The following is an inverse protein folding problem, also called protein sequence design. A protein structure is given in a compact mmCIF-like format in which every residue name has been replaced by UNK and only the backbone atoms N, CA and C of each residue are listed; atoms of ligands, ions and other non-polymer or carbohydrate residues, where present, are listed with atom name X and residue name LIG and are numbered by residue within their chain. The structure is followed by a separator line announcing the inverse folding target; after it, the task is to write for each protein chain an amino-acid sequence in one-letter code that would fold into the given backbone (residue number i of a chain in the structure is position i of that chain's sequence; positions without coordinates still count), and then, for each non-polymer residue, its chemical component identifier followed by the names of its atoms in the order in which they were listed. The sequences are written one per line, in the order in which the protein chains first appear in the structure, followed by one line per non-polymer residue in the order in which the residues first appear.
data_IF_252212087049
#
_entry.id   IF_252212087049
#
_cell.length_a   1.000
_cell.length_b   1.000
_cell.length_c   1.000
_cell.angle_alpha   90.00
_cell.angle_beta   90.00
_cell.angle_gamma   90.00
#
_symmetry.space_group_name_H-M   'P 1'
#
loop_
_entity.id
_entity.type
_entity.pdbx_description
1 polymer ?
#
# COMPACT_ATOMS: atom_id res chain seq x y z
N UNK A 1 10.52 -6.73 -3.61
CA UNK A 1 9.80 -5.53 -3.20
C UNK A 1 9.40 -5.42 -1.53
N UNK A 2 10.63 -4.22 -1.16
CA UNK A 2 10.95 -4.08 0.43
C UNK A 2 9.43 -3.53 0.85
N UNK A 3 8.98 -3.90 2.29
CA UNK A 3 8.29 -3.49 2.58
C UNK A 3 8.35 -2.68 4.06
N UNK A 4 8.42 -0.87 3.22
CA UNK A 4 9.00 0.30 4.39
C UNK A 4 7.78 -0.02 5.89
N UNK A 5 8.31 -0.23 6.34
CA UNK A 5 7.09 -0.42 7.59
C UNK A 5 7.15 1.38 8.82
N UNK A 6 6.18 1.24 8.89
CA UNK A 6 5.58 2.55 9.79
C UNK A 6 6.95 3.02 10.65
N UNK A 7 7.63 1.94 12.16
CA UNK A 7 8.52 2.12 12.42
C UNK A 7 9.71 2.61 11.85
N UNK A 8 10.39 2.27 10.55
CA UNK A 8 10.99 2.59 9.39
C UNK A 8 11.43 3.98 9.36
N UNK A 9 9.49 4.43 8.86
CA UNK A 9 9.60 6.10 8.15
C UNK A 9 9.90 6.67 9.58
N UNK A 10 9.16 6.63 10.79
CA UNK A 10 9.38 6.77 12.36
C UNK A 10 10.88 7.41 12.13
N UNK A 11 11.32 6.31 12.38
CA UNK A 11 13.08 6.14 12.73
C UNK A 11 13.41 7.34 11.46
N UNK A 12 13.57 6.93 10.58
CA UNK A 12 14.32 8.02 9.19
C UNK A 12 13.34 9.80 9.61
N UNK A 13 12.47 9.60 10.18
CA UNK A 13 11.97 10.93 10.35
C UNK A 13 12.92 11.59 11.79
N UNK A 14 12.78 10.88 12.48
CA UNK A 14 14.06 11.40 13.99
C UNK A 14 15.17 11.58 13.42
N UNK A 15 16.05 11.30 12.36
CA UNK A 15 16.95 11.24 12.05
C UNK A 15 17.38 13.04 11.81
N UNK A 16 16.48 13.26 11.21
CA UNK A 16 16.23 15.16 11.05
C UNK A 16 16.43 15.88 12.66
N UNK A 17 16.14 15.15 13.67
CA UNK A 17 16.18 15.47 15.06
C UNK A 17 17.51 15.27 15.40
N UNK A 18 18.14 14.14 14.84
CA UNK A 18 19.12 14.13 15.76
C UNK A 18 20.34 14.74 14.79
N UNK A 19 20.25 14.63 13.70
CA UNK A 19 21.65 15.41 12.72
C UNK A 19 21.44 16.82 12.16
N UNK A 20 20.19 17.22 12.90
CA UNK A 20 20.33 18.73 12.66
C UNK A 20 19.61 19.10 10.58
N UNK A 21 19.39 20.14 10.68
CA UNK A 21 18.76 20.65 9.40
C UNK A 21 19.72 20.62 7.85
N UNK A 22 20.32 19.92 6.86
CA UNK A 22 21.44 20.23 6.07
C UNK A 22 22.44 18.69 6.51
N UNK A 23 22.25 18.19 7.44
CA UNK A 23 22.81 16.27 6.96
C UNK A 23 22.24 15.72 6.38
N UNK A 24 23.46 14.69 5.60
CA UNK A 24 22.84 14.05 4.38
C UNK A 24 22.72 12.60 5.25
N UNK A 25 21.52 12.31 4.82
CA UNK A 25 20.89 10.74 5.61
C UNK A 25 21.44 10.24 4.12
N UNK A 26 21.97 8.65 4.32
CA UNK A 26 22.15 7.67 3.38
C UNK A 26 20.89 6.51 3.92
N UNK A 27 20.40 6.23 2.86
CA UNK A 27 19.16 5.37 2.75
C UNK A 27 19.51 4.11 1.79
N UNK A 28 19.30 2.68 2.15
CA UNK A 28 19.51 1.79 1.33
C UNK A 28 18.92 1.88 0.65
N UNK A 29 18.99 1.51 -1.51
CA UNK A 29 19.13 1.77 -2.37
C UNK A 29 17.59 1.30 -2.62
N UNK A 30 16.97 0.35 -2.49
CA UNK A 30 15.71 -0.59 -1.98
C UNK A 30 14.20 0.46 -0.94
N UNK A 31 15.19 0.91 -0.13
CA UNK A 31 13.98 1.68 0.23
C UNK A 31 14.03 3.06 -0.09
N UNK A 32 15.03 3.49 -0.68
CA UNK A 32 14.53 5.10 -1.45
C UNK A 32 13.90 4.73 -2.84
N UNK A 33 14.11 3.71 -3.46
CA UNK A 33 13.45 3.29 -4.55
C UNK A 33 11.83 3.22 -4.68
N UNK A 34 11.73 2.23 -2.74
CA UNK A 34 10.25 2.50 -2.69
C UNK A 34 9.68 3.84 -2.03
N UNK A 35 10.17 4.16 -1.27
CA UNK A 35 9.65 6.04 -1.17
C UNK A 35 9.44 6.83 -2.13
N UNK A 36 10.48 6.62 -3.36
CA UNK A 36 10.52 7.41 -4.74
C UNK A 36 8.89 6.81 -5.16
N UNK A 37 8.55 5.67 -5.77
CA UNK A 37 7.41 4.85 -6.24
C UNK A 37 6.13 5.51 -5.22
N UNK A 38 6.67 5.32 -3.73
CA UNK A 38 5.23 5.83 -2.78
C UNK A 38 4.59 7.56 -3.34
N UNK A 39 5.83 8.14 -3.47
CA UNK A 39 5.76 9.59 -3.39
C UNK A 39 5.10 9.97 -4.95
N UNK A 40 5.64 8.96 -5.83
CA UNK A 40 5.22 9.48 -7.11
C UNK A 40 3.37 8.69 -7.29
N UNK A 41 3.50 7.43 -6.62
CA UNK A 41 2.00 6.99 -6.79
C UNK A 41 0.78 7.90 -5.81
N UNK A 42 1.26 9.14 -4.91
CA UNK A 42 0.80 9.78 -4.26
C UNK A 42 0.35 10.69 -5.00
N UNK A 43 1.55 11.51 -5.76
CA UNK A 43 1.37 12.92 -6.65
C UNK A 43 0.58 12.61 -7.64
N UNK A 44 0.53 11.38 -8.00
CA UNK A 44 -0.04 11.39 -9.59
C UNK A 44 -2.36 10.33 -9.10
N UNK A 45 -2.61 10.35 -7.17
CA UNK A 45 -3.61 9.99 -7.01
C UNK A 45 -4.13 10.78 -7.55
N UNK A 46 -5.19 10.11 -8.59
CA UNK A 46 -6.51 11.09 -8.32
C UNK A 46 -7.77 11.05 -7.32
N UNK A 47 -8.38 12.32 -6.95
CA UNK A 47 -9.63 12.45 -5.92
C UNK A 47 -10.73 11.00 -6.27
N UNK A 48 -10.79 10.64 -5.49
CA UNK A 48 -11.93 9.55 -5.36
C UNK A 48 -13.83 10.30 -5.08
N UNK A 49 -13.48 11.35 -4.80
CA UNK A 49 -14.51 12.36 -4.40
C UNK A 49 -14.24 13.49 -3.68
N UNK A 50 -15.26 14.54 -3.62
CA UNK A 50 -14.59 15.84 -3.74
C UNK A 50 -16.20 16.48 -2.39
N UNK A 51 -15.51 17.32 -1.16
CA UNK A 51 -16.62 17.77 -0.66
C UNK A 51 -16.79 19.24 -0.86
N UNK A 52 -17.85 19.39 -0.63
CA UNK A 52 -18.07 21.25 -0.67
C UNK A 52 -18.80 21.69 -0.11
N UNK A 53 -18.17 22.74 0.78
CA UNK A 53 -18.93 23.58 1.61
C UNK A 53 -19.49 24.74 0.93
N UNK A 54 -20.95 25.23 0.33
CA UNK A 54 -21.43 25.99 0.72
C UNK A 54 -22.01 27.25 1.58
N UNK A 55 -21.22 27.94 1.22
CA UNK A 55 -21.93 29.39 2.39
C UNK A 55 -22.37 30.62 2.06
N UNK A 56 -23.87 31.02 2.18
CA UNK A 56 -24.41 31.76 1.47
C UNK A 56 -23.81 33.79 2.31
N UNK A 57 -22.99 34.15 0.75
CA UNK A 57 -22.37 35.49 0.98
C UNK A 57 -23.49 36.43 2.10
N UNK A 58 -23.04 37.35 3.04
CA UNK A 58 -23.86 38.00 4.01
C UNK A 58 -24.60 37.24 5.19
N UNK A 59 -24.66 35.98 5.16
CA UNK A 59 -25.67 35.09 5.90
C UNK A 59 -24.94 33.94 5.85
N UNK A 60 -24.04 33.59 6.76
CA UNK A 60 -23.38 33.04 7.38
C UNK A 60 -23.35 31.32 7.86
N UNK A 61 -24.34 31.56 8.57
CA UNK A 61 -25.74 30.29 9.37
C UNK A 61 -26.10 29.72 8.35
N UNK A 62 -26.63 30.23 6.81
CA UNK A 62 -26.96 29.39 5.53
C UNK A 62 -25.92 28.62 5.32
N UNK A 63 -25.11 27.47 5.64
CA UNK A 63 -24.00 26.97 5.63
C UNK A 63 -24.46 25.34 5.28
N UNK A 64 -23.78 24.83 4.38
CA UNK A 64 -24.70 23.24 3.89
C UNK A 64 -23.35 22.32 3.27
N UNK A 65 -23.38 21.05 3.32
CA UNK A 65 -21.97 20.54 2.68
C UNK A 65 -22.69 19.56 1.89
N UNK A 66 -21.52 19.11 0.73
CA UNK A 66 -22.40 18.08 -0.12
C UNK A 66 -20.63 17.00 -0.56
N UNK A 67 -20.98 15.72 -0.52
CA UNK A 67 -19.86 15.21 -1.06
C UNK A 67 -20.54 14.91 -2.51
N UNK A 68 -19.57 14.64 -3.86
CA UNK A 68 -19.73 14.69 -4.90
C UNK A 68 -18.64 13.71 -5.22
N UNK A 69 -19.10 12.16 -5.99
CA UNK A 69 -17.73 11.35 -6.65
C UNK A 69 -17.78 11.76 -7.98
N UNK A 70 -17.90 12.72 -8.20
CA UNK A 70 -17.70 13.43 -9.83
C UNK A 70 -17.82 14.72 -9.93
N UNK A 71 -16.51 15.68 -10.31
CA UNK A 71 -15.61 16.68 -10.80
C UNK A 71 -16.35 17.67 -11.17
N UNK A 72 -17.33 17.13 -12.44
CA UNK A 72 -18.03 17.91 -13.69
C UNK A 72 -19.40 18.38 -12.78
N UNK A 73 -19.99 17.42 -11.80
CA UNK A 73 -21.02 17.60 -11.18
C UNK A 73 -20.81 18.74 -9.90
N UNK A 74 -19.40 18.72 -9.67
CA UNK A 74 -18.41 19.54 -8.36
C UNK A 74 -18.90 21.26 -9.43
N UNK A 75 -18.24 21.08 -10.76
CA UNK A 75 -18.22 22.77 -11.43
C UNK A 75 -19.63 23.12 -11.92
N UNK A 76 -20.54 22.33 -11.51
CA UNK A 76 -21.82 22.62 -12.22
C UNK A 76 -23.06 23.14 -10.91
N UNK A 77 -22.78 22.51 -9.76
CA UNK A 77 -23.39 22.97 -8.74
C UNK A 77 -22.70 24.38 -7.78
N UNK A 78 -21.08 24.31 -8.03
CA UNK A 78 -20.69 25.72 -7.95
C UNK A 78 -20.85 26.92 -8.60
N UNK A 79 -21.15 26.42 -9.88
CA UNK A 79 -21.50 27.44 -11.00
C UNK A 79 -23.20 28.06 -10.76
N UNK A 80 -24.25 27.13 -10.37
CA UNK A 80 -25.39 27.23 -10.22
C UNK A 80 -25.83 28.25 -8.62
N UNK A 81 -24.52 27.64 -7.35
CA UNK A 81 -25.06 28.24 -6.13
C UNK A 81 -23.87 29.47 -6.02
N UNK A 82 -23.02 29.79 -7.28
CA UNK A 82 -22.32 31.43 -7.64
C UNK A 82 -23.52 32.14 -7.89
N UNK A 83 -24.77 31.90 -8.58
CA UNK A 83 -25.73 32.59 -8.78
C UNK A 83 -26.88 33.00 -7.96
N UNK A 84 -26.67 32.10 -7.07
CA UNK A 84 -27.54 32.46 -5.72
C UNK A 84 -26.85 33.06 -4.54
N UNK A 85 -25.62 33.90 -4.82
CA UNK A 85 -24.80 34.36 -3.85
C UNK A 85 -24.32 33.67 -2.88
N UNK A 86 -23.95 32.20 -3.07
CA UNK A 86 -23.14 31.41 -2.61
C UNK A 86 -21.36 31.70 -2.51
N UNK A 87 -20.46 31.68 -1.75
CA UNK A 87 -18.76 31.04 -1.64
C UNK A 87 -19.18 29.23 -1.47
N UNK A 88 -18.14 28.59 -2.43
CA UNK A 88 -18.02 27.55 -2.04
C UNK A 88 -16.26 27.03 -2.16
N UNK A 89 -16.21 26.20 -0.92
CA UNK A 89 -14.93 25.80 -0.20
C UNK A 89 -15.04 24.66 -0.64
N UNK A 90 -14.05 24.28 -2.19
CA UNK A 90 -13.60 22.93 -2.38
C UNK A 90 -12.53 22.02 -1.73
N UNK A 91 -13.03 20.71 -1.00
CA UNK A 91 -11.73 19.60 -0.49
C UNK A 91 -12.30 18.25 -1.66
N UNK A 92 -10.71 18.07 -2.53
CA UNK A 92 -10.58 17.09 -2.73
C UNK A 92 -9.99 15.97 -1.97
N UNK A 93 -10.88 14.63 -1.37
CA UNK A 93 -10.45 13.01 -1.13
C UNK A 93 -9.71 11.86 -1.56
N UNK A 94 -8.98 12.19 -1.20
CA UNK A 94 -7.76 11.07 -1.73
C UNK A 94 -8.12 10.29 -0.98
N UNK A 95 -7.96 8.34 -1.45
CA UNK A 95 -8.14 7.30 -0.86
C UNK A 95 -6.71 6.88 -0.66
N UNK A 96 -6.06 6.33 0.40
CA UNK A 96 -4.74 6.04 0.10
C UNK A 96 -4.55 4.61 -0.99
N UNK A 97 -3.64 4.59 -1.66
CA UNK A 97 -3.29 2.98 -2.56
C UNK A 97 -3.34 2.34 -1.11
N UNK A 98 -4.48 1.13 -1.54
CA UNK A 98 -3.85 -0.28 -0.81
C UNK A 98 -2.65 -0.92 -0.91
N UNK A 99 -1.72 -0.51 0.66
CA UNK A 99 -0.74 -1.68 0.51
C UNK A 99 -0.70 -3.24 0.01
N UNK A 100 -0.15 -3.13 -1.29
CA UNK A 100 0.19 -4.79 -1.16
C UNK A 100 0.10 -5.55 -0.11
N UNK A 101 -0.44 -5.81 0.54
CA UNK A 101 -0.32 -6.77 1.83
C UNK A 101 0.19 -8.11 1.74
N UNK A 102 1.21 -8.24 1.45
CA UNK A 102 1.79 -9.32 1.33
C UNK A 102 1.21 -9.32 2.91
N UNK A 103 0.77 -10.54 3.32
CA UNK A 103 0.56 -10.59 4.29
C UNK A 103 2.23 -10.76 5.32
N UNK A 104 2.27 -10.73 6.61
CA UNK A 104 3.54 -10.82 7.39
C UNK A 104 3.97 -12.48 6.94
N UNK A 105 5.23 -12.38 6.94
CA UNK A 105 6.33 -13.21 6.34
C UNK A 105 6.33 -13.58 5.10
N UNK A 106 5.07 -13.14 3.62
CA UNK A 106 5.66 -13.29 2.31
C UNK A 106 6.69 -12.66 1.99
N UNK A 107 7.71 -13.46 1.04
CA UNK A 107 8.59 -12.90 0.75
C UNK A 107 8.74 -13.09 -0.67
N UNK A 108 9.01 -11.80 -1.63
CA UNK A 108 9.06 -11.96 -2.92
C UNK A 108 10.20 -13.03 -3.62
N UNK A 109 9.94 -13.61 -4.71
CA UNK A 109 11.25 -14.66 -5.37
C UNK A 109 12.21 -13.55 -6.11
N UNK A 110 12.03 -12.70 -6.25
CA UNK A 110 12.49 -11.57 -7.21
C UNK A 110 13.47 -11.01 -5.98
N UNK A 111 13.25 -10.94 -4.38
CA UNK A 111 14.05 -10.48 -3.55
C UNK A 111 14.83 -11.34 -2.82
N UNK A 112 14.33 -12.62 -2.55
CA UNK A 112 15.23 -13.75 -2.35
C UNK A 112 14.85 -14.74 -2.75
N UNK A 113 15.45 -16.20 -2.99
CA UNK A 113 15.38 -17.33 -3.90
C UNK A 113 14.93 -18.15 -2.13
N UNK A 114 13.98 -19.08 -1.90
CA UNK A 114 13.86 -19.76 -0.86
C UNK A 114 15.40 -21.00 -0.81
N UNK A 115 16.11 -21.01 0.55
CA UNK A 115 16.93 -22.07 0.69
C UNK A 115 16.64 -23.50 0.45
N UNK A 116 17.53 -24.09 -0.45
CA UNK A 116 17.35 -25.60 -0.67
C UNK A 116 17.07 -26.56 0.70
N UNK A 117 16.06 -27.16 0.75
CA UNK A 117 15.83 -28.13 1.74
C UNK A 117 14.53 -27.57 2.63
N UNK A 118 14.21 -26.59 2.53
CA UNK A 118 13.46 -25.71 3.31
C UNK A 118 11.71 -26.00 3.08
N UNK A 119 10.93 -26.19 3.93
CA UNK A 119 9.94 -26.11 3.41
C UNK A 119 8.89 -24.61 3.81
N UNK A 120 8.35 -24.70 2.42
CA UNK A 120 7.63 -23.20 2.47
C UNK A 120 6.36 -23.70 1.42
N UNK A 121 5.41 -22.50 1.52
CA UNK A 121 4.29 -21.60 0.84
C UNK A 121 4.71 -21.17 0.10
N UNK A 122 3.98 -21.42 -1.54
CA UNK A 122 4.32 -20.07 -2.46
C UNK A 122 2.80 -20.07 -2.92
N UNK A 123 3.09 -18.92 -3.15
CA UNK A 123 1.59 -18.22 -4.16
C UNK A 123 2.52 -17.83 -5.52
N UNK A 124 1.80 -18.56 -6.48
CA UNK A 124 2.23 -18.97 -8.10
C UNK A 124 1.68 -17.42 -9.10
N UNK A 125 2.11 -17.15 -10.29
CA UNK A 125 1.68 -16.17 -11.29
C UNK A 125 0.17 -16.59 -11.28
N UNK A 126 -0.29 -17.81 -11.30
CA UNK A 126 -1.27 -18.33 -11.93
C UNK A 126 -2.40 -18.01 -10.88
N UNK A 127 -2.27 -17.62 -9.65
CA UNK A 127 -3.26 -17.21 -8.20
C UNK A 127 -2.91 -18.40 -7.12
N UNK A 128 -2.33 -19.73 -7.25
CA UNK A 128 -2.60 -20.44 -6.53
C UNK A 128 -1.54 -20.73 -5.54
N UNK A 129 -2.31 -21.36 -4.82
CA UNK A 129 -1.23 -21.47 -3.29
C UNK A 129 -0.73 -23.39 -3.32
N UNK A 130 0.59 -23.16 -2.95
CA UNK A 130 0.95 -24.51 -2.79
C UNK A 130 1.87 -24.74 -1.65
N UNK A 131 2.10 -25.91 -1.13
CA UNK A 131 3.30 -25.76 -0.24
C UNK A 131 4.60 -27.35 -0.02
N UNK A 132 5.48 -27.04 -0.05
CA UNK A 132 6.49 -28.30 -0.52
C UNK A 132 7.87 -27.35 0.16
N UNK A 133 9.07 -28.90 -0.26
CA UNK A 133 10.26 -28.83 -0.15
C UNK A 133 11.06 -28.44 -1.03
N UNK A 134 11.28 -27.23 -1.18
CA UNK A 134 12.61 -26.66 -2.33
C UNK A 134 13.42 -27.89 -2.34
N UNK A 135 13.49 -28.05 -3.68
CA UNK A 135 14.93 -29.20 -4.21
C UNK A 135 15.10 -28.44 -5.45
N UNK A 136 16.62 -27.81 -5.38
CA UNK A 136 17.01 -27.02 -6.29
C UNK A 136 15.54 -25.73 -6.92
N UNK A 137 15.85 -25.67 -8.24
CA UNK A 137 15.20 -24.92 -8.99
C UNK A 137 13.40 -25.00 -8.97
N UNK A 138 13.22 -26.25 -7.80
CA UNK A 138 11.95 -26.70 -7.75
C UNK A 138 11.41 -26.70 -6.77
N UNK A 139 10.33 -26.99 -6.30
CA UNK A 139 9.19 -27.41 -5.33
C UNK A 139 8.44 -28.80 -4.98
N UNK A 140 9.03 -29.82 -4.52
CA UNK A 140 8.16 -31.17 -4.64
C UNK A 140 7.34 -30.82 -3.56
N UNK A 141 5.66 -31.07 -4.35
CA UNK A 141 4.69 -30.93 -3.53
C UNK A 141 4.73 -31.72 -2.60
N UNK A 142 3.39 -32.03 -2.16
CA UNK A 142 3.11 -33.30 -0.74
C UNK A 142 3.16 -34.60 -1.76
N UNK A 143 2.39 -34.59 -2.99
CA UNK A 143 1.67 -35.59 -3.88
C UNK A 143 3.25 -35.73 -5.08
N UNK A 144 4.21 -34.99 -4.37
CA UNK A 144 5.29 -36.26 -5.38
C UNK A 144 5.76 -34.99 -6.94
N UNK A 145 4.66 -34.17 -6.82
CA UNK A 145 4.56 -33.14 -8.69
C UNK A 145 5.91 -32.06 -7.86
N UNK A 146 6.89 -32.26 -8.68
CA UNK A 146 7.87 -31.15 -9.20
C UNK A 146 7.29 -29.56 -9.50
N UNK A 147 6.85 -28.93 -9.10
CA UNK A 147 6.46 -27.43 -9.24
C UNK A 147 7.85 -26.49 -9.75
N UNK A 148 7.96 -25.82 -10.67
CA UNK A 148 9.20 -25.24 -11.56
C UNK A 148 8.99 -23.64 -10.17
N UNK A 149 10.46 -23.41 -9.68
CA UNK A 149 10.09 -22.16 -8.72
C UNK A 149 9.73 -20.94 -10.04
N UNK A 150 10.31 -20.86 -10.83
CA UNK A 150 9.72 -19.54 -12.15
C UNK A 150 8.98 -19.28 -11.90
N UNK A 151 7.41 -19.92 -11.33
CA UNK A 151 6.48 -19.54 -11.35
C UNK A 151 5.80 -18.76 -9.78
N UNK A 152 6.58 -19.21 -9.04
CA UNK A 152 6.48 -18.45 -8.21
C UNK A 152 6.47 -17.15 -7.57
N UNK A 153 5.71 -16.00 -7.55
CA UNK A 153 5.90 -14.61 -7.33
C UNK A 153 6.20 -14.53 -5.85
N UNK A 154 5.65 -15.00 -4.48
CA UNK A 154 5.95 -14.99 -3.49
C UNK A 154 5.89 -16.14 -2.41
N UNK A 155 7.07 -16.72 -1.51
CA UNK A 155 7.16 -17.65 -0.74
C UNK A 155 7.19 -17.22 0.52
N UNK A 156 6.56 -18.15 1.17
CA UNK A 156 7.11 -18.02 3.59
C UNK A 156 7.51 -19.15 3.59
N UNK A 157 8.30 -19.24 4.64
CA UNK A 157 8.43 -20.84 5.61
C UNK A 157 7.05 -21.03 6.13
N UNK A 158 7.03 -22.40 6.13
CA UNK A 158 5.15 -22.84 6.29
C UNK A 158 5.29 -22.38 7.90
N UNK A 159 4.34 -22.11 8.25
CA UNK A 159 4.29 -22.20 9.64
C UNK A 159 4.54 -22.72 10.51
N UNK A 160 4.82 -22.74 12.01
CA UNK A 160 4.73 -24.19 12.88
C UNK A 160 2.60 -24.48 13.12
N UNK A 161 3.02 -25.91 12.96
CA UNK A 161 2.00 -26.19 13.17
C UNK A 161 1.19 -25.83 14.93
N UNK A 162 0.02 -25.25 15.02
CA UNK A 162 -0.42 -24.69 16.08
C UNK A 162 -0.40 -25.74 17.39
N UNK A 163 0.24 -25.50 18.51
CA UNK A 163 0.57 -26.45 19.29
C UNK A 163 -0.32 -26.49 20.25
N UNK A 164 -0.78 -27.95 20.41
CA UNK A 164 -1.92 -28.47 21.17
C UNK A 164 -2.02 -28.48 22.58
N UNK A 165 -2.72 -27.13 22.51
CA UNK A 165 -3.51 -27.14 24.06
C UNK A 165 -3.63 -28.34 24.83
N UNK A 166 -2.95 -29.16 25.88
CA UNK A 166 -3.40 -30.14 26.19
C UNK A 166 -4.02 -29.58 27.50
N UNK A 167 -5.58 -29.98 27.53
CA UNK A 167 -6.97 -29.33 28.75
C UNK A 167 -6.36 -30.32 29.17
#
# INVERSE_FOLDING_TARGET
MITITKERLLTIKQWRETYGPGSNVVLPAEEAEELARIALASLEAEPVAWKITFTQIDREYNTFTGMYPDKAEVERWVRLHKACNFRADITPLYTAQPVPVTPDGWISCSARMPAQDDWILIYSKHGEYMAGQVQGEYVELSDGTLSWLGNALFWMPLPEPPKEVRQ
#
